data_IF_842951012915
#
_entry.id   IF_842951012915
#
_cell.length_a   1.000
_cell.length_b   1.000
_cell.length_c   1.000
_cell.angle_alpha   90.00
_cell.angle_beta   90.00
_cell.angle_gamma   90.00
#
_symmetry.space_group_name_H-M   'P 1'
#
loop_
_entity.id
_entity.type
_entity.pdbx_description
1 polymer ?
#
# COMPACT_ATOMS: atom_id res chain seq x y z
N UNK A 1 1.72 -4.69 10.70
CA UNK A 1 3.63 -5.05 10.56
C UNK A 1 3.75 -4.63 9.16
N UNK A 2 5.01 -4.74 8.99
CA UNK A 2 5.48 -4.14 7.81
C UNK A 2 5.30 -3.79 6.49
N UNK A 3 4.55 -5.45 6.17
CA UNK A 3 3.72 -5.41 4.74
C UNK A 3 2.35 -4.77 4.75
N UNK A 4 1.80 -4.95 5.80
CA UNK A 4 0.15 -3.77 5.90
C UNK A 4 0.83 -2.71 5.87
N UNK A 5 1.94 -1.67 6.08
CA UNK A 5 2.11 -0.43 6.10
C UNK A 5 2.66 0.30 5.13
N UNK A 6 3.76 -0.74 4.71
CA UNK A 6 3.96 -0.42 3.34
C UNK A 6 2.96 -0.36 2.15
N UNK A 7 1.90 -1.32 2.54
CA UNK A 7 0.09 -1.19 1.70
C UNK A 7 -0.09 -0.18 1.91
N UNK A 8 -0.54 0.53 3.33
CA UNK A 8 -0.71 1.55 3.45
C UNK A 8 -0.45 2.71 2.75
N UNK A 9 1.20 2.97 2.67
CA UNK A 9 1.65 4.30 2.14
C UNK A 9 1.45 4.26 0.65
N UNK A 10 1.75 2.75 0.29
CA UNK A 10 1.43 2.82 -1.40
C UNK A 10 0.06 2.92 -1.71
N UNK A 11 -0.84 3.06 -0.97
CA UNK A 11 -2.12 3.12 -1.00
C UNK A 11 -2.51 4.99 -0.73
N UNK A 12 -2.01 5.62 0.05
CA UNK A 12 -1.67 7.06 0.33
C UNK A 12 -0.97 7.33 -1.14
N UNK A 13 0.17 7.28 -1.24
CA UNK A 13 0.68 7.78 -2.26
C UNK A 13 0.05 7.94 -3.47
N UNK A 14 -0.96 6.37 -3.90
CA UNK A 14 -1.61 6.43 -5.17
C UNK A 14 -2.60 7.54 -5.17
N UNK A 15 -3.73 7.82 -3.90
CA UNK A 15 -4.49 8.14 -3.87
C UNK A 15 -4.11 10.30 -3.64
N UNK A 16 -3.15 10.14 -3.02
CA UNK A 16 -3.00 11.71 -2.65
C UNK A 16 -2.01 12.24 -3.67
N UNK A 17 -1.63 11.15 -4.85
CA UNK A 17 -0.51 11.83 -6.39
C UNK A 17 -0.86 12.93 -6.97
N UNK A 18 -2.31 13.47 -7.13
CA UNK A 18 -2.90 14.88 -7.28
C UNK A 18 -2.91 15.93 -6.61
N UNK A 19 -2.88 15.80 -5.09
CA UNK A 19 -2.62 16.75 -4.47
C UNK A 19 -1.04 16.86 -4.13
N UNK A 20 -0.34 15.82 -4.16
CA UNK A 20 1.34 15.69 -4.05
C UNK A 20 1.56 16.48 -5.02
N UNK A 21 0.91 16.44 -6.34
CA UNK A 21 1.95 17.28 -7.41
C UNK A 21 1.64 18.76 -7.47
N UNK A 22 0.86 18.69 -6.60
CA UNK A 22 0.86 20.66 -6.33
C UNK A 22 1.39 20.97 -4.55
N UNK A 23 1.18 20.04 -3.98
CA UNK A 23 1.85 20.61 -2.44
C UNK A 23 3.75 20.17 -2.68
N UNK A 24 4.12 18.77 -3.24
CA UNK A 24 4.93 18.12 -3.06
C UNK A 24 5.22 17.47 -3.81
N UNK A 25 5.67 18.04 -5.36
CA UNK A 25 5.91 17.81 -6.99
C UNK A 25 7.08 17.11 -7.18
N UNK A 26 8.46 17.29 -6.01
CA UNK A 26 9.63 15.74 -6.08
C UNK A 26 8.94 15.04 -5.89
N UNK A 27 7.58 14.26 -5.44
CA UNK A 27 7.83 13.12 -4.59
C UNK A 27 7.76 12.05 -6.17
N UNK A 28 8.09 10.77 -5.76
CA UNK A 28 8.20 9.79 -6.46
C UNK A 28 7.04 9.90 -7.70
N UNK A 29 6.03 9.93 -7.50
CA UNK A 29 4.88 9.92 -8.32
C UNK A 29 4.75 11.39 -9.05
N UNK A 30 4.44 12.22 -8.00
CA UNK A 30 4.26 13.20 -9.10
C UNK A 30 5.10 14.05 -9.92
N UNK A 31 6.74 13.56 -9.71
CA UNK A 31 8.06 14.12 -10.24
C UNK A 31 8.06 12.95 -11.31
N UNK A 32 7.25 11.64 -11.79
CA UNK A 32 7.28 11.06 -12.54
C UNK A 32 8.41 9.90 -12.63
N UNK A 33 9.28 9.78 -11.81
CA UNK A 33 10.14 8.98 -11.60
C UNK A 33 9.54 7.68 -11.26
N UNK A 34 8.40 7.36 -10.61
CA UNK A 34 7.16 6.37 -10.64
C UNK A 34 6.11 6.51 -11.29
N UNK A 35 5.61 5.44 -12.17
CA UNK A 35 4.59 5.94 -13.14
C UNK A 35 3.15 5.66 -11.88
N UNK A 36 2.30 6.38 -12.37
CA UNK A 36 1.11 6.87 -11.25
C UNK A 36 -0.04 5.46 -10.71
N UNK A 37 0.32 4.65 -12.07
CA UNK A 37 -0.33 3.31 -11.27
C UNK A 37 -0.13 2.28 -10.58
N UNK A 38 1.54 2.74 -10.69
CA UNK A 38 2.22 1.78 -9.37
C UNK A 38 1.78 1.87 -8.50
N UNK A 39 1.27 3.00 -7.55
CA UNK A 39 1.24 2.97 -6.20
C UNK A 39 0.12 1.73 -6.13
N UNK A 40 -0.76 2.10 -7.05
CA UNK A 40 -2.43 0.84 -7.13
C UNK A 40 -1.73 -0.56 -7.15
N UNK A 41 -0.59 -0.78 -7.74
CA UNK A 41 -0.06 -2.05 -8.27
C UNK A 41 0.20 -3.06 -6.72
N UNK A 42 1.00 -2.12 -6.32
CA UNK A 42 1.68 -2.43 -5.13
C UNK A 42 1.05 -2.36 -4.10
N UNK A 43 -0.15 -1.60 -3.91
CA UNK A 43 -0.83 -1.43 -2.67
C UNK A 43 -1.41 -2.73 -2.59
N UNK A 44 -2.37 -3.16 -4.31
CA UNK A 44 -2.87 -4.56 -4.29
C UNK A 44 -1.93 -5.51 -3.70
N UNK A 45 -0.76 -5.80 -4.33
CA UNK A 45 0.20 -6.70 -4.37
C UNK A 45 0.85 -6.96 -3.19
N UNK A 46 1.13 -6.10 -2.37
CA UNK A 46 1.12 -6.07 -0.35
C UNK A 46 -0.23 -6.28 0.45
N UNK A 47 -1.80 -5.96 -0.09
CA UNK A 47 -2.43 -6.61 0.13
C UNK A 47 -2.34 -8.49 -0.04
N UNK A 48 -2.47 -8.60 -0.93
CA UNK A 48 -2.11 -10.11 -1.61
C UNK A 48 -1.64 -10.68 -0.68
N UNK A 49 -0.30 -10.40 -0.71
CA UNK A 49 0.84 -10.68 0.46
C UNK A 49 0.49 -11.28 1.88
N UNK A 50 -0.14 -9.78 2.40
CA UNK A 50 -0.35 -9.52 3.73
C UNK A 50 -1.36 -10.52 3.97
N UNK A 51 -2.20 -10.71 3.17
CA UNK A 51 -3.65 -12.02 3.05
C UNK A 51 -2.80 -13.35 3.05
N UNK A 52 -1.73 -13.61 2.32
CA UNK A 52 -1.05 -14.89 2.15
C UNK A 52 -0.30 -15.12 3.73
N UNK A 53 0.61 -14.52 3.97
CA UNK A 53 1.21 -14.24 5.21
C UNK A 53 0.50 -14.26 6.37
N UNK A 54 -0.67 -13.58 6.67
CA UNK A 54 -1.33 -13.96 7.63
C UNK A 54 -2.31 -15.26 7.92
N UNK A 55 -2.80 -15.71 6.63
CA UNK A 55 -3.22 -17.32 6.47
C UNK A 55 -2.24 -18.20 7.05
N UNK A 56 -0.62 -18.13 6.90
CA UNK A 56 0.07 -19.18 7.39
C UNK A 56 0.20 -18.91 9.44
N UNK A 57 -0.26 -18.02 9.71
CA UNK A 57 0.01 -17.61 10.87
C UNK A 57 -0.81 -18.64 11.42
N UNK A 58 -2.30 -18.51 11.34
CA UNK A 58 -3.38 -19.67 11.93
C UNK A 58 -4.14 -18.41 12.06
N UNK A 59 -5.51 -18.74 12.83
CA UNK A 59 -6.77 -18.21 12.25
C UNK A 59 -6.86 -16.71 13.27
N UNK A 60 -5.82 -16.51 14.27
CA UNK A 60 -5.44 -15.22 14.89
C UNK A 60 -4.84 -14.62 14.27
N UNK A 61 -3.75 -15.00 12.99
CA UNK A 61 -2.83 -14.40 12.41
C UNK A 61 -3.68 -14.06 10.89
N UNK A 62 -4.40 -14.65 10.71
CA UNK A 62 -5.63 -14.39 9.52
C UNK A 62 -6.77 -13.14 9.98
N UNK A 63 -7.42 -13.46 10.99
CA UNK A 63 -8.01 -12.17 11.64
C UNK A 63 -7.73 -11.13 11.85
N UNK A 64 -5.93 -11.09 12.69
CA UNK A 64 -6.00 -9.66 12.87
C UNK A 64 -5.48 -8.74 11.10
N UNK A 65 -4.95 -9.90 10.28
CA UNK A 65 -4.54 -9.49 9.08
C UNK A 65 -5.46 -8.60 8.73
N UNK A 66 -6.93 -9.68 8.36
CA UNK A 66 -8.35 -9.08 7.89
C UNK A 66 -8.83 -7.67 8.32
N UNK A 67 -8.73 -7.45 10.03
CA UNK A 67 -8.88 -6.05 10.22
C UNK A 67 -7.53 -4.98 10.25
N UNK A 68 -6.19 -5.37 10.13
CA UNK A 68 -5.58 -4.42 9.72
C UNK A 68 -5.32 -3.72 8.19
N UNK A 69 -6.05 -4.47 7.09
CA UNK A 69 -5.83 -4.29 5.77
C UNK A 69 -7.49 -3.67 5.61
N UNK A 70 -8.58 -3.76 6.78
CA UNK A 70 -9.92 -2.92 6.30
C UNK A 70 -9.97 -1.48 6.61
#
# INVERSE_FOLDING_TARGET
>A
GPIVCGMSQAANDWCDRHVDAVNEPDRPIPSGRVPGRWGLWIALAMTGLALGVGSILGPWGAAATLIGIA
#
